data_IF_382444153168
#
_entry.id   IF_382444153168
#
_cell.length_a   1.000
_cell.length_b   1.000
_cell.length_c   1.000
_cell.angle_alpha   90.00
_cell.angle_beta   90.00
_cell.angle_gamma   90.00
#
_symmetry.space_group_name_H-M   'P 1'
#
loop_
_entity.id
_entity.type
_entity.pdbx_description
1 polymer ?
#
# COMPACT_ATOMS: atom_id res chain seq x y z
N UNK A 1 -24.71 7.37 -9.16
CA UNK A 1 -23.40 8.01 -8.80
C UNK A 1 -22.65 8.00 -10.17
N UNK A 2 -21.68 8.35 -10.31
CA UNK A 2 -20.81 8.76 -11.58
C UNK A 2 -20.46 7.08 -11.37
N UNK A 3 -19.80 6.57 -12.86
CA UNK A 3 -18.93 5.75 -12.69
C UNK A 3 -17.47 6.63 -12.68
N UNK A 4 -17.00 6.24 -11.96
CA UNK A 4 -15.25 7.28 -12.40
C UNK A 4 -14.22 6.15 -12.98
N UNK A 5 -14.50 6.50 -14.27
CA UNK A 5 -13.29 5.48 -14.86
C UNK A 5 -11.90 5.83 -15.04
N UNK A 6 -11.02 4.92 -14.28
CA UNK A 6 -9.77 5.46 -13.96
C UNK A 6 -8.44 4.84 -14.98
N UNK A 7 -8.13 5.93 -15.77
CA UNK A 7 -7.33 6.40 -16.94
C UNK A 7 -6.98 4.59 -18.03
N UNK A 8 -7.95 4.14 -18.47
CA UNK A 8 -7.65 3.11 -19.46
C UNK A 8 -6.49 3.17 -20.49
N UNK A 9 -6.45 3.64 -20.90
CA UNK A 9 -4.66 3.24 -21.53
C UNK A 9 -3.51 3.74 -20.82
N UNK A 10 -3.14 4.41 -19.70
CA UNK A 10 -2.01 3.92 -19.04
C UNK A 10 -1.98 2.61 -18.31
N UNK A 11 -2.89 2.20 -18.06
CA UNK A 11 -3.63 0.69 -17.24
C UNK A 11 -3.00 -0.67 -18.46
N UNK A 12 -3.29 -0.21 -19.55
CA UNK A 12 -3.14 -1.36 -20.74
C UNK A 12 -1.71 -1.67 -20.72
N UNK A 13 -0.93 -0.29 -20.51
CA UNK A 13 0.78 -0.30 -20.82
C UNK A 13 1.11 -0.74 -19.94
N UNK A 14 0.64 -0.72 -18.62
CA UNK A 14 1.14 -0.90 -17.38
C UNK A 14 0.97 -2.39 -17.41
N UNK A 15 -0.36 -2.99 -17.33
CA UNK A 15 -0.32 -4.51 -17.60
C UNK A 15 0.38 -5.45 -18.54
N UNK A 16 0.78 -4.65 -19.69
CA UNK A 16 1.64 -5.38 -20.41
C UNK A 16 3.14 -5.37 -20.27
N UNK A 17 3.86 -4.20 -19.69
CA UNK A 17 4.74 -3.78 -19.03
C UNK A 17 5.22 -4.50 -17.95
N UNK A 18 4.25 -5.15 -16.64
CA UNK A 18 3.95 -6.56 -15.79
C UNK A 18 4.22 -7.82 -16.32
N UNK A 19 3.20 -7.93 -17.45
CA UNK A 19 3.70 -9.18 -17.95
C UNK A 19 5.15 -9.39 -19.09
N UNK A 20 5.67 -8.19 -20.01
CA UNK A 20 6.85 -8.63 -20.22
C UNK A 20 7.83 -8.50 -19.45
N UNK A 21 7.57 -8.08 -18.52
CA UNK A 21 8.99 -8.13 -17.28
C UNK A 21 9.01 -9.29 -16.16
N UNK A 22 7.79 -10.17 -16.10
CA UNK A 22 7.96 -11.24 -15.78
C UNK A 22 8.82 -12.45 -15.54
N UNK A 23 8.76 -12.81 -16.78
CA UNK A 23 9.80 -13.68 -17.85
C UNK A 23 10.96 -12.98 -17.15
N UNK A 24 11.67 -11.92 -16.69
CA UNK A 24 12.78 -11.48 -16.22
C UNK A 24 13.43 -12.13 -14.35
N UNK A 25 12.21 -11.94 -13.88
CA UNK A 25 12.31 -11.93 -12.60
C UNK A 25 12.53 -13.11 -12.15
N UNK A 26 12.54 -13.64 -11.04
CA UNK A 26 12.84 -14.68 -9.95
C UNK A 26 11.02 -14.61 -9.49
N UNK A 27 10.99 -13.80 -8.95
CA UNK A 27 9.50 -13.83 -8.13
C UNK A 27 9.10 -12.17 -8.13
N UNK A 28 7.66 -12.05 -7.69
CA UNK A 28 7.50 -10.82 -7.72
C UNK A 28 7.19 -9.92 -6.12
N UNK A 29 8.04 -9.27 -6.07
CA UNK A 29 7.19 -8.63 -4.74
C UNK A 29 6.31 -7.26 -4.64
N UNK A 30 5.06 -8.12 -4.08
CA UNK A 30 3.99 -7.28 -4.01
C UNK A 30 3.77 -6.25 -2.86
N UNK A 31 3.85 -5.23 -2.99
CA UNK A 31 3.89 -3.82 -2.04
C UNK A 31 2.68 -3.27 -1.79
N UNK A 32 2.08 -3.98 -0.78
CA UNK A 32 0.48 -3.22 -0.03
C UNK A 32 0.74 -2.35 1.31
N UNK A 33 -0.35 -1.43 1.47
CA UNK A 33 -0.33 -0.80 2.62
C UNK A 33 -1.00 -1.11 3.89
N UNK A 34 0.04 -1.28 4.88
CA UNK A 34 -0.62 -2.40 6.21
C UNK A 34 -1.52 -1.79 6.75
N UNK A 35 -2.38 -0.43 6.73
CA UNK A 35 -3.40 -0.02 7.11
C UNK A 35 -4.61 -0.11 6.27
N UNK A 36 -4.36 -1.10 5.13
CA UNK A 36 -5.43 -1.92 4.58
C UNK A 36 -4.52 -2.86 3.39
N UNK A 37 -4.24 -4.17 3.99
CA UNK A 37 -3.34 -4.67 3.05
C UNK A 37 -4.23 -5.76 2.03
N UNK A 38 -5.66 -5.92 2.13
CA UNK A 38 -6.71 -6.42 1.51
C UNK A 38 -6.83 -5.00 0.28
N UNK A 39 -7.56 -4.46 0.75
CA UNK A 39 -8.05 -3.03 -0.13
C UNK A 39 -7.43 -2.43 -1.09
N UNK A 40 -5.83 -2.54 -0.52
CA UNK A 40 -4.64 -1.95 -1.46
C UNK A 40 -4.04 -2.91 -2.19
N UNK A 41 -4.65 -3.95 -2.43
CA UNK A 41 -4.25 -5.04 -3.42
C UNK A 41 -4.90 -4.51 -4.64
N UNK A 42 -4.23 -4.91 -5.85
CA UNK A 42 -4.81 -4.68 -7.36
C UNK A 42 -5.29 -6.25 -7.81
N UNK A 43 -6.39 -6.24 -8.03
CA UNK A 43 -6.66 -7.99 -8.34
C UNK A 43 -6.18 -7.92 -9.59
N UNK A 44 -6.46 -7.31 -10.54
CA UNK A 44 -5.74 -7.78 -12.17
C UNK A 44 -3.95 -7.75 -11.80
N UNK A 45 -3.51 -7.34 -11.12
CA UNK A 45 -2.05 -7.73 -10.98
C UNK A 45 -2.04 -8.94 -10.36
N UNK A 46 -2.69 -9.94 -9.30
CA UNK A 46 -2.38 -10.72 -8.48
C UNK A 46 -2.89 -12.13 -10.28
N UNK A 47 -3.63 -11.43 -10.35
CA UNK A 47 -4.31 -12.67 -12.35
C UNK A 47 -2.63 -12.56 -12.63
N UNK A 48 -2.11 -11.56 -13.21
CA UNK A 48 -1.15 -11.30 -14.07
C UNK A 48 0.43 -12.09 -13.62
N UNK A 49 0.61 -11.69 -12.37
CA UNK A 49 1.46 -12.84 -11.76
C UNK A 49 1.33 -14.23 -11.76
N UNK A 50 0.08 -15.07 -11.63
CA UNK A 50 0.03 -16.01 -11.61
C UNK A 50 0.65 -17.12 -10.70
N UNK A 51 1.57 -17.99 -11.27
CA UNK A 51 2.02 -18.88 -9.89
C UNK A 51 3.60 -18.84 -9.80
N UNK A 52 3.66 -17.21 -10.29
CA UNK A 52 5.02 -16.79 -10.08
C UNK A 52 5.43 -16.96 -8.26
N UNK A 53 6.67 -17.51 -8.05
CA UNK A 53 6.92 -17.00 -6.15
C UNK A 53 6.47 -15.41 -6.07
N UNK A 54 5.74 -15.10 -4.88
CA UNK A 54 5.50 -13.96 -4.20
C UNK A 54 5.62 -13.57 -3.07
N UNK A 55 6.48 -12.29 -2.81
CA UNK A 55 6.77 -11.84 -1.47
C UNK A 55 5.20 -10.45 -1.14
N UNK A 56 4.78 -10.61 -0.18
CA UNK A 56 3.92 -9.60 -0.22
C UNK A 56 3.80 -8.97 1.25
N UNK A 57 4.58 -7.34 0.70
CA UNK A 57 4.86 -6.68 2.00
C UNK A 57 4.40 -5.95 2.19
N UNK A 58 3.64 -5.75 3.64
CA UNK A 58 2.86 -5.01 4.05
C UNK A 58 4.03 -3.57 4.34
N UNK A 59 3.78 -2.68 3.46
CA UNK A 59 4.56 -1.75 3.93
C UNK A 59 4.26 -0.09 4.80
N UNK A 60 4.65 0.52 5.29
CA UNK A 60 3.88 1.66 6.43
C UNK A 60 3.41 0.99 7.55
N UNK A 61 4.34 0.09 8.18
CA UNK A 61 3.67 -0.48 9.49
C UNK A 61 4.03 -0.01 10.62
N UNK A 62 5.17 0.94 10.62
CA UNK A 62 5.01 1.98 11.61
C UNK A 62 3.96 3.13 11.57
N UNK A 63 2.55 2.81 11.00
CA UNK A 63 1.03 3.41 11.15
C UNK A 63 0.35 2.46 11.27
N UNK A 64 0.14 1.26 10.83
CA UNK A 64 -0.82 0.29 11.12
C UNK A 64 -0.88 -0.57 12.85
N UNK A 65 -2.23 -0.79 12.87
CA UNK A 65 -2.12 -1.76 14.45
C UNK A 65 -1.57 -2.87 14.04
N UNK A 66 -0.73 -3.02 15.17
CA UNK A 66 0.67 -4.00 14.83
C UNK A 66 -0.22 -5.36 15.67
N UNK A 67 -1.45 -5.60 15.61
CA UNK A 67 -2.32 -6.62 16.03
C UNK A 67 -2.79 -7.67 14.90
N UNK A 68 -3.87 -6.21 14.05
CA UNK A 68 -4.50 -6.37 12.79
C UNK A 68 -3.32 -6.90 11.68
N UNK A 69 -1.79 -6.20 12.00
CA UNK A 69 -0.78 -6.60 11.10
C UNK A 69 -0.86 -8.05 10.98
N UNK A 70 -0.31 -8.44 11.93
CA UNK A 70 -0.04 -10.03 12.44
C UNK A 70 -1.24 -10.56 12.05
N UNK A 71 -1.93 -10.26 12.36
CA UNK A 71 -3.69 -11.13 11.59
C UNK A 71 -3.50 -11.27 9.95
N UNK A 72 -3.38 -10.12 10.10
CA UNK A 72 -2.89 -10.29 8.42
C UNK A 72 -2.12 -10.98 7.48
N UNK A 73 -0.69 -11.04 7.98
CA UNK A 73 0.29 -11.83 7.82
C UNK A 73 -0.61 -13.36 7.77
N UNK A 74 -0.83 -13.76 9.24
CA UNK A 74 -1.65 -14.98 8.98
C UNK A 74 -2.31 -15.47 8.16
N UNK A 75 -2.88 -14.63 7.62
CA UNK A 75 -3.83 -15.11 6.55
C UNK A 75 -3.32 -15.00 5.02
N UNK A 76 -2.26 -14.20 4.99
CA UNK A 76 -1.57 -14.23 3.54
C UNK A 76 -0.79 -15.33 3.78
N UNK A 77 -0.39 -15.64 4.93
CA UNK A 77 0.62 -17.26 5.07
C UNK A 77 -0.78 -18.53 5.27
N UNK A 78 -1.06 -18.32 5.51
CA UNK A 78 -2.33 -19.79 5.04
C UNK A 78 -2.66 -20.03 3.94
N UNK A 79 -2.40 -18.74 3.15
CA UNK A 79 -3.14 -18.67 1.50
C UNK A 79 -1.25 -19.14 0.81
N UNK A 80 -0.65 -19.90 1.55
CA UNK A 80 1.16 -20.38 1.17
C UNK A 80 1.40 -18.76 0.28
N UNK A 81 1.15 -17.75 0.85
CA UNK A 81 2.33 -16.43 0.53
C UNK A 81 2.85 -15.65 1.45
N UNK A 82 4.24 -15.55 1.13
CA UNK A 82 5.19 -15.45 1.85
C UNK A 82 4.70 -13.57 2.67
N UNK A 83 4.74 -13.45 3.73
CA UNK A 83 4.66 -11.93 3.85
C UNK A 83 5.96 -11.63 4.57
N UNK A 84 5.75 -10.26 4.50
CA UNK A 84 6.94 -9.15 5.59
C UNK A 84 6.11 -8.09 6.10
N UNK A 85 6.52 -7.43 6.95
CA UNK A 85 5.61 -6.22 7.31
C UNK A 85 6.84 -5.33 7.82
N UNK A 86 7.05 -4.14 6.92
CA UNK A 86 7.99 -3.19 7.20
C UNK A 86 7.91 -1.72 7.22
N UNK A 87 8.77 -0.65 7.55
CA UNK A 87 8.56 0.45 7.26
C UNK A 87 10.24 0.81 5.70
N UNK A 88 9.47 1.09 4.94
CA UNK A 88 10.38 1.28 3.73
C UNK A 88 11.68 2.15 3.79
N UNK A 89 10.98 3.60 5.01
CA UNK A 89 12.03 4.20 5.44
C UNK A 89 13.51 4.01 6.22
N UNK A 90 13.08 2.73 6.79
CA UNK A 90 14.45 2.28 8.06
C UNK A 90 15.35 1.76 7.07
N UNK A 91 16.60 1.66 7.64
CA UNK A 91 17.63 0.84 6.97
C UNK A 91 17.68 -0.56 7.09
N UNK A 92 16.98 -1.18 8.58
CA UNK A 92 16.86 -2.53 8.67
C UNK A 92 15.59 -3.08 7.57
N UNK A 93 15.46 -2.69 6.68
CA UNK A 93 14.22 -3.29 5.23
C UNK A 93 15.14 -3.68 4.43
N UNK A 94 16.51 -3.49 4.18
CA UNK A 94 16.97 -3.86 3.29
C UNK A 94 18.07 -5.47 3.54
N UNK A 95 18.16 -5.53 4.78
CA UNK A 95 18.41 -6.91 5.44
C UNK A 95 16.89 -8.25 5.59
N UNK A 96 15.87 -7.21 5.86
CA UNK A 96 14.26 -7.96 6.00
C UNK A 96 14.16 -8.40 4.39
N UNK A 97 14.20 -7.39 3.89
CA UNK A 97 13.84 -7.88 2.63
C UNK A 97 14.58 -9.01 1.54
N UNK A 98 15.77 -8.77 1.99
CA UNK A 98 16.74 -10.16 1.31
C UNK A 98 16.68 -11.34 2.04
N UNK A 99 17.06 -11.65 3.38
CA UNK A 99 16.56 -12.37 3.81
C UNK A 99 15.23 -13.10 3.52
N UNK A 100 14.22 -12.42 3.34
CA UNK A 100 12.92 -13.41 3.29
C UNK A 100 12.61 -13.09 1.37
N UNK A 101 13.86 -12.73 0.52
CA UNK A 101 13.53 -13.23 -0.76
C UNK A 101 14.42 -14.21 -1.10
N UNK A 102 15.72 -14.63 -0.11
CA UNK A 102 16.34 -15.96 0.11
C UNK A 102 15.42 -16.93 0.68
N UNK A 103 14.68 -16.86 1.90
CA UNK A 103 13.56 -18.20 2.04
C UNK A 103 12.83 -17.93 0.98
N UNK A 104 12.22 -17.29 0.29
CA UNK A 104 11.22 -17.48 -0.69
C UNK A 104 12.00 -18.46 -2.00
N UNK A 105 13.16 -18.20 -2.40
CA UNK A 105 13.73 -18.83 -3.13
C UNK A 105 14.70 -19.94 -2.99
N UNK A 106 14.91 -20.57 -1.41
CA UNK A 106 15.73 -21.29 -1.11
C UNK A 106 15.93 -22.22 -2.16
N UNK A 107 14.79 -22.97 -2.77
CA UNK A 107 15.01 -24.18 -3.91
C UNK A 107 15.65 -23.49 -5.14
N UNK A 108 15.36 -22.47 -5.47
CA UNK A 108 15.98 -22.04 -6.47
C UNK A 108 17.60 -21.94 -6.27
N UNK A 109 18.16 -21.35 -4.95
CA UNK A 109 18.93 -21.00 -4.53
C UNK A 109 19.88 -22.33 -4.98
N UNK A 110 19.37 -23.25 -3.96
CA UNK A 110 20.43 -25.48 -4.21
C UNK A 110 19.89 -25.23 -5.49
N UNK A 111 19.21 -25.11 -6.03
CA UNK A 111 19.55 -26.31 -7.79
C UNK A 111 20.54 -25.05 -8.09
N UNK A 112 21.00 -23.79 -7.96
CA UNK A 112 22.07 -23.21 -8.49
C UNK A 112 23.14 -23.71 -8.14
N UNK A 113 23.87 -24.27 -6.63
CA UNK A 113 25.06 -24.45 -6.19
C UNK A 113 25.16 -25.57 -6.61
N UNK A 114 23.83 -26.46 -6.62
CA UNK A 114 24.43 -28.18 -7.26
C UNK A 114 24.86 -27.85 -8.72
N UNK A 115 24.74 -27.13 -8.86
CA UNK A 115 25.11 -27.18 -10.27
C UNK A 115 26.11 -26.17 -10.63
N UNK A 116 27.24 -25.75 -9.80
CA UNK A 116 28.08 -25.15 -9.34
C UNK A 116 28.18 -23.69 -9.60
N UNK A 117 26.88 -22.80 -9.80
CA UNK A 117 26.73 -21.60 -10.15
C UNK A 117 27.04 -20.47 -9.28
N UNK A 118 28.26 -20.03 -8.75
CA UNK A 118 28.17 -19.23 -7.52
C UNK A 118 27.78 -18.07 -7.38
N UNK A 119 27.10 -17.57 -8.48
CA UNK A 119 26.17 -16.22 -8.68
C UNK A 119 24.70 -16.45 -8.19
N UNK A 120 24.48 -16.29 -7.14
CA UNK A 120 23.21 -16.45 -6.25
C UNK A 120 21.75 -15.21 -6.27
N UNK A 121 22.62 -13.82 -7.26
CA UNK A 121 21.58 -13.34 -7.44
C UNK A 121 20.03 -13.37 -7.78
N UNK A 122 19.40 -13.49 -6.99
CA UNK A 122 17.90 -13.03 -7.22
C UNK A 122 17.66 -11.59 -7.93
N UNK A 123 16.37 -11.74 -8.80
CA UNK A 123 15.65 -10.97 -9.74
C UNK A 123 14.17 -10.71 -8.89
N UNK A 124 14.05 -9.59 -8.42
CA UNK A 124 12.50 -9.09 -8.56
C UNK A 124 11.82 -8.04 -9.46
N UNK A 125 10.65 -7.75 -9.47
CA UNK A 125 10.23 -6.41 -9.61
C UNK A 125 8.85 -6.25 -8.68
N UNK A 126 8.85 -4.99 -8.31
CA UNK A 126 7.67 -4.65 -7.06
C UNK A 126 6.77 -3.47 -8.18
N UNK A 127 5.79 -4.18 -7.66
CA UNK A 127 4.42 -4.31 -7.93
C UNK A 127 3.21 -3.99 -6.64
N UNK A 128 2.48 -3.32 -7.00
CA UNK A 128 1.43 -2.34 -6.40
C UNK A 128 0.84 -0.60 -6.62
N UNK A 129 -0.43 -0.82 -5.40
CA UNK A 129 -0.97 0.65 -6.05
C UNK A 129 -0.06 1.63 -6.14
N UNK A 130 0.07 2.90 -6.66
CA UNK A 130 0.41 4.35 -6.26
C UNK A 130 -0.04 4.54 -4.74
N UNK A 131 1.04 5.30 -4.49
CA UNK A 131 1.71 5.78 -3.19
C UNK A 131 1.43 4.40 -1.66
N UNK A 132 1.56 2.94 -2.27
CA UNK A 132 1.91 1.93 -1.44
C UNK A 132 3.35 2.23 -1.31
N UNK A 133 4.12 3.24 -1.74
CA UNK A 133 5.59 3.19 -1.45
C UNK A 133 6.66 2.41 -2.02
N UNK A 134 6.36 1.93 -3.35
CA UNK A 134 7.03 1.48 -3.82
C UNK A 134 8.51 2.20 -4.22
N UNK A 135 8.45 3.66 -4.22
CA UNK A 135 9.95 3.85 -5.01
C UNK A 135 10.54 4.28 -3.90
N UNK A 136 10.01 4.47 -2.91
CA UNK A 136 10.63 4.80 -1.25
C UNK A 136 11.24 3.38 -0.66
N UNK A 137 10.53 2.11 -1.17
CA UNK A 137 11.43 0.98 -1.22
C UNK A 137 12.44 0.92 -2.30
N UNK A 138 12.20 1.02 -3.39
CA UNK A 138 13.65 0.73 -4.29
C UNK A 138 14.39 1.84 -4.16
N UNK A 139 14.27 3.22 -3.41
CA UNK A 139 15.39 3.85 -3.00
C UNK A 139 16.45 3.71 -1.96
N UNK A 140 15.21 2.90 -1.03
CA UNK A 140 15.91 2.69 -0.01
C UNK A 140 16.34 1.04 0.51
N UNK A 141 16.14 0.21 -1.23
CA UNK A 141 16.94 -1.08 -1.45
C UNK A 141 18.09 -0.42 -2.38
N UNK A 142 18.28 0.21 -3.44
CA UNK A 142 19.18 0.43 -3.95
C UNK A 142 20.53 1.69 -3.15
N UNK A 143 20.21 2.16 -2.01
CA UNK A 143 21.12 2.49 -1.21
C UNK A 143 21.45 3.96 -1.77
N UNK A 144 20.73 4.54 -2.55
CA UNK A 144 21.17 5.66 -3.30
C UNK A 144 19.55 6.51 -3.86
N UNK A 145 19.49 7.11 -3.77
CA UNK A 145 18.56 8.21 -4.73
C UNK A 145 18.22 8.31 -5.88
N UNK A 146 17.58 7.68 -6.06
CA UNK A 146 17.53 6.49 -7.57
C UNK A 146 16.00 7.23 -8.78
N UNK A 147 15.26 7.32 -7.88
CA UNK A 147 13.97 7.69 -8.42
C UNK A 147 14.26 9.63 -8.46
N UNK A 148 15.02 10.11 -9.14
CA UNK A 148 14.73 11.33 -9.93
C UNK A 148 13.97 10.84 -11.26
N UNK A 149 12.78 11.01 -11.62
CA UNK A 149 11.43 11.14 -12.20
C UNK A 149 11.89 12.07 -13.65
N UNK A 150 13.05 11.52 -14.53
CA UNK A 150 13.29 12.37 -15.32
C UNK A 150 11.96 12.73 -16.58
N UNK A 151 11.29 13.25 -16.39
CA UNK A 151 10.46 13.52 -17.54
C UNK A 151 10.95 14.43 -18.41
N UNK A 152 11.93 13.34 -19.30
CA UNK A 152 12.04 13.43 -20.74
C UNK A 152 11.32 13.14 -21.80
N UNK A 153 10.05 13.63 -22.62
CA UNK A 153 9.49 12.09 -23.27
C UNK A 153 10.71 12.25 -24.60
N UNK A 154 10.61 11.27 -24.51
CA UNK A 154 10.99 10.68 -26.44
C UNK A 154 12.46 9.84 -25.84
N UNK A 155 13.00 9.22 -24.62
CA UNK A 155 14.04 7.96 -24.74
C UNK A 155 13.31 7.09 -24.05
N UNK A 156 12.69 6.24 -24.53
CA UNK A 156 13.14 4.72 -23.48
C UNK A 156 14.39 4.26 -23.32
N UNK A 157 14.98 4.93 -22.33
CA UNK A 157 16.39 3.61 -22.19
C UNK A 157 15.42 2.66 -21.59
N UNK A 158 15.86 1.53 -21.79
CA UNK A 158 15.68 0.08 -21.53
C UNK A 158 16.03 -0.41 -19.97
N UNK A 159 15.26 -1.03 -20.13
CA UNK A 159 14.86 -2.20 -18.44
C UNK A 159 16.26 -1.88 -18.19
N UNK A 160 16.25 -0.85 -16.64
CA UNK A 160 16.96 -0.64 -15.76
C UNK A 160 17.12 -1.59 -14.85
N UNK A 161 17.53 -1.99 -14.20
CA UNK A 161 18.15 -3.17 -13.17
C UNK A 161 18.94 -2.30 -12.20
N UNK A 162 18.15 -2.45 -11.02
CA UNK A 162 18.72 -1.78 -9.71
C UNK A 162 19.04 -2.58 -8.88
N UNK A 163 20.41 -2.72 -8.60
CA UNK A 163 21.80 -3.80 -7.75
C UNK A 163 21.00 -2.87 -6.33
N UNK A 164 20.62 -3.87 -5.48
CA UNK A 164 20.07 -3.95 -3.97
C UNK A 164 21.64 -4.00 -3.35
N UNK A 165 22.01 -5.21 -3.09
CA UNK A 165 23.27 -5.62 -2.85
C UNK A 165 23.77 -7.11 -3.52
N UNK A 166 24.85 -7.69 -3.13
CA UNK A 166 25.00 -8.63 -4.29
C UNK A 166 23.93 -9.63 -4.38
N UNK A 167 23.18 -10.08 -3.38
CA UNK A 167 22.19 -10.73 -3.66
C UNK A 167 20.78 -10.62 -4.24
N UNK A 168 20.22 -9.33 -4.31
CA UNK A 168 19.08 -9.08 -5.09
C UNK A 168 19.41 -7.78 -6.07
N UNK A 169 18.50 -7.84 -7.39
CA UNK A 169 18.72 -6.98 -8.30
C UNK A 169 17.09 -6.77 -8.71
N UNK A 170 16.63 -5.07 -8.46
CA UNK A 170 15.28 -4.82 -8.88
C UNK A 170 14.60 -4.22 -9.91
N UNK A 171 13.74 -4.31 -10.48
CA UNK A 171 13.71 -3.85 -11.88
C UNK A 171 12.17 -3.36 -11.70
N UNK A 172 12.42 -1.98 -12.07
CA UNK A 172 11.58 -0.52 -12.05
C UNK A 172 10.27 -0.67 -12.51
N UNK A 173 9.18 -0.45 -11.80
CA UNK A 173 7.77 -0.98 -12.10
C UNK A 173 7.12 0.34 -12.08
N UNK A 174 6.18 1.50 -12.55
CA UNK A 174 5.44 2.06 -12.18
C UNK A 174 4.11 1.51 -11.69
N UNK A 175 3.45 2.43 -10.74
CA UNK A 175 2.51 2.18 -10.03
C UNK A 175 1.07 1.66 -10.87
N UNK A 176 0.20 0.69 -10.39
CA UNK A 176 -1.05 0.50 -11.28
C UNK A 176 -2.19 0.23 -10.39
N UNK A 177 -3.05 1.16 -10.82
CA UNK A 177 -4.35 0.80 -10.05
C UNK A 177 -5.70 0.06 -11.20
N UNK A 178 -6.28 -0.31 -10.56
CA UNK A 178 -7.31 -0.64 -11.48
C UNK A 178 -8.37 0.06 -11.78
N UNK A 179 -9.46 -0.32 -12.94
CA UNK A 179 -10.20 0.60 -13.54
C UNK A 179 -11.66 0.66 -12.93
N UNK A 180 -11.94 -0.06 -11.79
CA UNK A 180 -13.46 0.37 -11.01
C UNK A 180 -13.72 -0.35 -9.93
N UNK A 181 -13.54 0.12 -8.49
CA UNK A 181 -13.80 -0.42 -7.69
C UNK A 181 -14.99 -0.86 -7.35
N UNK A 182 -15.37 -2.11 -7.55
CA UNK A 182 -16.98 -2.84 -7.39
C UNK A 182 -17.73 -2.33 -6.04
N UNK A 183 -16.54 -2.12 -5.08
CA UNK A 183 -17.16 -1.68 -3.65
C UNK A 183 -16.27 -0.32 -3.18
N UNK A 184 -17.57 0.47 -2.59
CA UNK A 184 -17.45 1.94 -2.79
C UNK A 184 -16.80 2.23 -1.60
N UNK A 185 -16.72 1.21 -0.62
CA UNK A 185 -16.27 1.05 1.06
C UNK A 185 -14.35 1.18 1.06
N UNK A 186 -13.91 0.11 -0.24
CA UNK A 186 -12.65 0.29 -0.69
C UNK A 186 -11.90 1.86 -1.38
N UNK A 187 -13.00 2.04 -2.17
CA UNK A 187 -12.47 3.29 -2.59
C UNK A 187 -12.26 4.44 -1.60
N UNK A 188 -13.09 4.47 -0.24
CA UNK A 188 -13.25 5.87 0.78
C UNK A 188 -12.20 5.18 1.46
N UNK A 189 -11.55 3.96 1.66
CA UNK A 189 -10.53 3.14 2.62
C UNK A 189 -9.09 3.75 1.58
N UNK A 190 -8.91 3.64 0.53
CA UNK A 190 -8.25 4.53 -0.21
C UNK A 190 -8.06 5.25 -0.20
N UNK A 191 -9.10 6.36 -0.63
CA UNK A 191 -9.21 7.83 -0.09
C UNK A 191 -8.26 8.58 1.06
N UNK A 192 -9.42 7.76 2.04
CA UNK A 192 -8.88 8.21 3.52
C UNK A 192 -7.07 7.85 4.25
N UNK A 193 -6.47 6.77 3.16
CA UNK A 193 -5.01 6.44 3.35
C UNK A 193 -4.28 7.40 2.31
N UNK A 194 -4.91 8.06 1.48
CA UNK A 194 -4.20 8.37 -0.15
C UNK A 194 -3.81 7.80 -0.57
N UNK A 195 -4.21 6.84 -0.98
CA UNK A 195 -3.91 5.71 -2.42
C UNK A 195 -4.30 6.27 -3.68
N UNK A 196 -5.73 6.85 -3.70
CA UNK A 196 -6.13 7.97 -4.74
C UNK A 196 -5.84 9.07 -4.35
N UNK A 197 -6.25 10.13 -5.91
CA UNK A 197 -6.02 11.90 -5.18
C UNK A 197 -7.40 12.02 -4.64
N UNK A 198 -7.45 13.36 -4.05
CA UNK A 198 -8.53 14.02 -3.08
C UNK A 198 -9.55 13.69 -4.18
N UNK A 199 -9.54 14.56 -5.56
CA UNK A 199 -10.36 15.19 -6.06
C UNK A 199 -11.19 14.10 -6.74
N UNK A 200 -11.58 12.85 -6.11
CA UNK A 200 -12.07 11.36 -6.71
C UNK A 200 -13.06 11.18 -5.63
N UNK A 201 -12.98 11.61 -4.27
CA UNK A 201 -14.31 11.39 -3.92
C UNK A 201 -14.67 12.57 -2.87
N UNK A 202 -16.07 13.15 -2.42
CA UNK A 202 -16.22 14.02 -1.83
C UNK A 202 -15.36 13.47 -0.93
N UNK A 203 -15.27 14.78 -0.26
CA UNK A 203 -14.09 15.17 1.46
C UNK A 203 -15.19 14.40 2.17
N UNK A 204 -16.06 14.71 2.60
CA UNK A 204 -17.16 14.81 3.15
C UNK A 204 -17.61 13.43 3.59
N UNK A 205 -17.94 12.74 2.64
CA UNK A 205 -17.80 11.30 2.47
C UNK A 205 -16.64 10.39 3.37
N UNK A 206 -15.17 11.03 2.72
CA UNK A 206 -14.09 10.24 3.23
C UNK A 206 -14.15 10.71 4.66
N UNK A 207 -14.26 11.87 5.14
CA UNK A 207 -14.04 12.48 6.32
C UNK A 207 -15.52 11.59 7.66
N UNK A 208 -16.50 11.66 6.64
CA UNK A 208 -17.39 10.48 7.49
C UNK A 208 -17.39 9.52 8.01
N UNK A 209 -17.34 8.36 6.26
CA UNK A 209 -16.28 7.27 6.50
C UNK A 209 -15.60 7.32 8.20
N UNK A 210 -14.06 8.06 7.76
CA UNK A 210 -13.12 7.58 8.73
C UNK A 210 -13.60 7.77 9.90
N UNK A 211 -14.54 8.91 10.66
CA UNK A 211 -15.06 9.82 11.84
C UNK A 211 -15.50 7.81 12.29
N UNK A 212 -16.76 7.61 11.61
CA UNK A 212 -17.52 6.34 11.92
C UNK A 212 -16.64 5.26 11.98
N UNK A 213 -15.78 5.29 11.38
CA UNK A 213 -14.47 3.85 11.20
C UNK A 213 -13.58 3.83 12.57
N UNK A 214 -13.48 5.08 12.93
CA UNK A 214 -12.21 5.43 14.50
C UNK A 214 -13.11 5.37 15.43
N UNK A 215 -14.49 5.87 15.64
CA UNK A 215 -15.53 5.61 16.75
C UNK A 215 -15.59 4.81 17.23
N UNK A 216 -15.78 3.66 15.85
CA UNK A 216 -16.45 2.10 16.25
C UNK A 216 -14.94 0.94 16.61
N UNK A 217 -13.70 1.45 16.07
CA UNK A 217 -12.55 0.27 16.19
C UNK A 217 -11.50 1.23 17.09
N UNK A 218 -11.49 2.68 17.49
CA UNK A 218 -10.12 3.17 18.13
C UNK A 218 -10.80 4.86 18.37
N UNK A 219 -11.86 4.57 19.29
CA UNK A 219 -12.21 5.65 19.84
C UNK A 219 -11.56 6.43 20.83
N UNK A 220 -10.83 5.70 21.57
CA UNK A 220 -9.76 6.19 22.43
C UNK A 220 -8.52 7.29 21.73
N UNK A 221 -8.59 7.05 20.82
CA UNK A 221 -7.79 8.06 19.64
C UNK A 221 -7.74 9.41 19.23
N UNK A 222 -9.26 9.20 18.69
CA UNK A 222 -10.78 10.57 18.37
C UNK A 222 -10.33 11.11 19.41
N UNK A 223 -10.79 10.67 20.74
CA UNK A 223 -10.91 11.56 22.10
C UNK A 223 -9.34 12.35 22.04
N UNK A 224 -8.13 11.28 22.58
CA UNK A 224 -6.84 12.04 22.28
C UNK A 224 -6.83 13.17 21.92
N UNK A 225 -6.84 12.84 20.35
CA UNK A 225 -6.23 14.11 19.63
C UNK A 225 -7.16 14.81 18.91
N UNK A 226 -8.52 14.61 19.49
CA UNK A 226 -9.86 15.87 19.18
C UNK A 226 -10.00 15.90 20.58
N UNK A 227 -9.56 16.73 21.78
CA UNK A 227 -10.09 16.97 22.93
C UNK A 227 -11.44 17.25 23.02
N UNK A 228 -12.62 17.12 23.71
CA UNK A 228 -14.10 16.82 23.92
C UNK A 228 -14.78 16.77 22.74
N UNK A 229 -14.18 16.05 21.78
CA UNK A 229 -14.90 15.58 20.77
C UNK A 229 -16.15 14.39 21.65
N UNK A 230 -17.55 14.56 21.06
CA UNK A 230 -18.55 13.54 21.48
C UNK A 230 -18.84 12.70 20.67
N UNK A 231 -18.52 11.57 20.90
CA UNK A 231 -18.44 10.45 20.27
C UNK A 231 -20.18 9.48 20.00
N UNK A 232 -20.59 10.04 21.22
CA UNK A 232 -22.02 9.73 20.97
C UNK A 232 -22.72 10.48 19.79
N UNK A 233 -22.27 11.47 19.25
CA UNK A 233 -22.96 11.89 18.30
C UNK A 233 -23.08 11.65 16.55
N UNK A 234 -23.74 11.81 15.67
CA UNK A 234 -23.51 11.22 14.28
C UNK A 234 -22.57 12.12 13.91
N UNK A 235 -21.45 11.30 13.25
CA UNK A 235 -20.14 12.32 12.35
C UNK A 235 -20.58 13.51 11.58
N UNK A 236 -21.57 14.26 10.97
CA UNK A 236 -22.12 15.36 10.32
C UNK A 236 -22.33 16.36 11.66
N UNK A 237 -22.68 15.84 12.80
CA UNK A 237 -22.66 16.59 14.26
C UNK A 237 -21.23 16.86 14.89
N UNK A 238 -20.61 16.16 15.24
CA UNK A 238 -18.96 16.21 15.36
C UNK A 238 -18.14 16.80 14.22
N UNK A 239 -18.46 17.01 13.33
CA UNK A 239 -17.70 17.97 12.13
C UNK A 239 -18.24 19.34 12.50
N UNK A 240 -19.67 19.42 12.40
CA UNK A 240 -19.60 20.87 12.59
C UNK A 240 -19.49 21.04 14.12
N UNK A 241 -19.58 20.62 15.32
CA UNK A 241 -18.93 21.17 16.23
C UNK A 241 -17.16 21.14 16.33
N UNK A 242 -16.62 20.42 16.11
CA UNK A 242 -15.49 20.19 15.94
C UNK A 242 -14.63 21.29 15.00
N UNK A 243 -15.49 21.75 14.03
CA UNK A 243 -15.09 23.24 13.03
C UNK A 243 -15.30 24.60 14.06
N UNK A 244 -16.37 24.21 14.67
CA UNK A 244 -16.48 25.49 15.77
C UNK A 244 -15.31 25.54 16.93
N UNK A 245 -14.95 24.17 17.45
CA UNK A 245 -14.25 24.31 18.54
C UNK A 245 -12.58 24.53 17.90
N UNK A 246 -12.49 24.00 16.68
CA UNK A 246 -10.82 24.50 16.01
C UNK A 246 -10.76 25.76 15.75
N UNK A 247 -11.82 26.78 15.49
CA UNK A 247 -12.09 28.65 15.28
C UNK A 247 -11.96 28.52 14.08
N UNK A 248 -12.69 27.02 13.06
CA UNK A 248 -12.63 27.70 11.47
C UNK A 248 -14.06 27.44 11.42
N UNK A 249 -14.59 28.61 11.99
CA UNK A 249 -16.17 28.91 12.04
C UNK A 249 -16.79 27.89 11.61
N UNK A 250 -17.68 28.30 10.21
CA UNK A 250 -18.02 27.52 8.93
C UNK A 250 -17.63 26.78 7.84
N UNK A 251 -16.19 26.72 8.03
CA UNK A 251 -15.53 26.14 7.28
C UNK A 251 -15.04 24.71 7.30
N UNK A 252 -16.19 23.95 6.89
CA UNK A 252 -16.17 22.45 7.23
C UNK A 252 -14.79 21.99 6.11
N UNK A 253 -14.83 22.44 5.19
CA UNK A 253 -13.66 22.09 3.92
C UNK A 253 -11.94 21.91 5.14
N UNK A 254 -12.07 22.72 5.66
CA UNK A 254 -10.81 23.12 6.89
C UNK A 254 -10.88 21.93 7.69
N UNK A 255 -11.63 21.46 8.31
CA UNK A 255 -11.81 20.23 8.89
C UNK A 255 -11.62 18.80 8.42
N UNK A 256 -12.18 18.84 7.13
CA UNK A 256 -11.66 17.68 6.24
C UNK A 256 -10.71 17.20 5.72
N UNK A 257 -9.83 18.36 5.85
CA UNK A 257 -8.58 18.67 5.19
C UNK A 257 -7.61 18.21 6.25
N UNK A 258 -8.38 18.98 7.65
CA UNK A 258 -7.24 18.46 8.68
C UNK A 258 -7.49 17.23 9.40
N UNK A 259 -8.36 16.63 9.42
CA UNK A 259 -8.72 15.47 9.78
C UNK A 259 -8.32 14.28 9.08
N UNK A 260 -8.35 14.16 7.60
CA UNK A 260 -8.01 13.08 6.96
C UNK A 260 -6.01 13.33 6.86
N UNK A 261 -5.54 14.53 6.33
CA UNK A 261 -4.03 14.41 6.46
C UNK A 261 -3.45 13.67 8.42
N UNK A 262 -4.34 14.15 9.20
CA UNK A 262 -3.86 13.75 10.33
C UNK A 262 -4.17 12.54 10.55
N UNK A 263 -5.06 11.59 10.01
CA UNK A 263 -4.81 10.18 9.97
C UNK A 263 -4.11 9.58 8.60
N UNK A 264 -3.31 10.00 8.00
CA UNK A 264 -2.42 10.03 6.75
C UNK A 264 -0.90 10.11 7.96
N UNK A 265 -0.85 11.32 8.21
CA UNK A 265 0.48 11.37 8.96
C UNK A 265 1.05 10.61 10.35
N UNK A 266 -0.35 10.09 11.19
CA UNK A 266 -0.19 9.03 12.01
C UNK A 266 -0.73 9.52 13.27
N UNK A 267 -1.29 11.13 12.97
CA UNK A 267 -1.20 11.78 14.59
C UNK A 267 -2.58 11.02 15.11
N UNK A 268 -3.58 10.56 14.54
CA UNK A 268 -4.58 9.69 15.17
C UNK A 268 -4.02 8.01 15.90
N UNK A 269 -2.52 8.27 15.84
CA UNK A 269 -1.86 6.43 16.18
C UNK A 269 -2.37 5.80 15.20
N UNK A 270 -1.83 4.31 15.30
CA UNK A 270 -1.43 3.39 14.56
C UNK A 270 -2.42 2.42 13.88
N UNK A 271 -3.64 2.88 12.95
CA UNK A 271 -4.55 2.01 12.39
C UNK A 271 -4.46 1.13 11.59
N UNK A 272 -5.67 0.16 11.56
CA UNK A 272 -5.42 -0.80 10.29
C UNK A 272 -7.15 -0.58 10.18
N UNK A 273 -7.66 -0.05 8.65
CA UNK A 273 -8.75 0.10 8.02
C UNK A 273 -9.53 -1.18 7.95
N UNK A 274 -8.46 -2.57 7.39
CA UNK A 274 -8.67 -3.71 6.64
C UNK A 274 -9.00 -4.82 7.94
N UNK A 275 -10.11 -5.39 8.39
CA UNK A 275 -10.52 -6.27 9.10
C UNK A 275 -10.78 -8.06 8.73
N UNK A 276 -9.63 -8.47 8.88
CA UNK A 276 -10.09 -10.39 8.69
C UNK A 276 -11.43 -10.52 9.02
N UNK A 277 -11.79 -11.51 8.40
CA UNK A 277 -13.40 -12.07 8.90
C UNK A 277 -14.44 -11.03 7.77
N UNK A 278 -14.45 -9.99 8.14
CA UNK A 278 -15.48 -8.47 8.10
C UNK A 278 -15.25 -8.30 6.44
N UNK A 279 -13.82 -8.05 6.22
CA UNK A 279 -13.46 -7.61 4.78
C UNK A 279 -12.75 -8.94 3.78
N UNK A 280 -12.92 -10.48 4.18
CA UNK A 280 -12.72 -11.26 3.73
C UNK A 280 -13.94 -12.17 2.91
N UNK A 281 -14.43 -12.04 3.80
CA UNK A 281 -16.28 -13.04 3.84
C UNK A 281 -17.13 -12.77 3.18
N UNK A 282 -16.61 -10.98 2.52
CA UNK A 282 -18.43 -10.45 1.60
C UNK A 282 -19.39 -10.03 2.53
N UNK A 283 -19.44 -9.92 3.84
CA UNK A 283 -20.38 -9.19 4.54
C UNK A 283 -20.41 -7.82 5.04
N UNK A 284 -20.80 -7.50 3.80
CA UNK A 284 -20.65 -5.54 3.81
C UNK A 284 -22.60 -5.35 2.68
#
# INVERSE_FOLDING_TARGET
MATIQWFPGHMSKARRQVQENLKHVDFVTILVDARLPLSSQNPMLTKIVGDKPKLLILNKADLADSNRTKEWRSYFESQGIKTLAINSKEQSTVKLVTDAAKSLMADKIQRLRERGIQKETLRTMIIGIPNAGKSTLMNRLAGKKIAVVGNKPGVTKGQQWLKSNKDLEILDTPGILWPKFEDELVGLKLALTGAIKDQLLPMDEVTIFGLNYFKIYYPERLEERFKGIDLEEEAPEIIMEMTRKLGFREDYDRFYNLFVKEVRDGKLGRYTLDIVGVDTDGDN
#
